data_IF_546565599451
#
_entry.id   IF_546565599451
#
_cell.length_a   1.000
_cell.length_b   1.000
_cell.length_c   1.000
_cell.angle_alpha   90.00
_cell.angle_beta   90.00
_cell.angle_gamma   90.00
#
_symmetry.space_group_name_H-M   'P 1'
#
loop_
_entity.id
_entity.type
_entity.pdbx_description
1 polymer ?
#
# COMPACT_ATOMS: atom_id res chain seq x y z
N UNK A 1 6.39 -4.78 -28.70
CA UNK A 1 6.27 -6.15 -27.76
C UNK A 1 6.69 -5.93 -25.89
N UNK A 2 7.11 -5.09 -25.20
CA UNK A 2 6.79 -4.54 -23.80
C UNK A 2 5.82 -4.43 -23.67
N UNK A 3 5.11 -3.12 -23.98
CA UNK A 3 4.25 -2.68 -24.20
C UNK A 3 2.55 -3.93 -24.28
N UNK A 4 2.45 -4.75 -24.85
CA UNK A 4 1.66 -5.69 -25.02
C UNK A 4 1.79 -7.30 -23.79
N UNK A 5 2.60 -6.73 -23.27
CA UNK A 5 3.23 -7.87 -21.86
C UNK A 5 2.74 -6.89 -20.70
N UNK A 6 2.70 -5.82 -20.57
CA UNK A 6 2.22 -5.17 -19.89
C UNK A 6 0.99 -4.60 -19.62
N UNK A 7 -0.06 -4.68 -21.09
CA UNK A 7 -1.14 -4.65 -20.83
C UNK A 7 -2.01 -5.46 -20.34
N UNK A 8 -1.06 -6.92 -20.88
CA UNK A 8 -2.14 -8.42 -20.20
C UNK A 8 -2.22 -8.55 -18.65
N UNK A 9 -1.20 -7.95 -18.41
CA UNK A 9 -1.20 -7.58 -16.59
C UNK A 9 -1.19 -6.22 -15.96
N UNK A 10 -2.17 -5.56 -16.47
CA UNK A 10 -2.82 -4.98 -15.96
C UNK A 10 -3.67 -4.62 -16.88
N UNK A 11 -5.28 -4.90 -16.63
CA UNK A 11 -6.48 -5.30 -17.31
C UNK A 11 -7.20 -3.55 -17.28
N UNK A 12 -7.27 -2.67 -18.42
CA UNK A 12 -8.06 -1.28 -18.07
C UNK A 12 -9.10 -1.42 -17.55
N UNK A 13 -9.34 -0.71 -16.12
CA UNK A 13 -10.13 -0.47 -15.56
C UNK A 13 -11.66 -0.21 -16.12
N UNK A 14 -12.55 -1.20 -16.66
CA UNK A 14 -13.17 -1.69 -16.81
C UNK A 14 -14.21 -2.32 -16.56
N UNK A 15 -15.00 -1.78 -14.98
CA UNK A 15 -15.78 -2.29 -14.24
C UNK A 15 -16.64 -3.18 -14.76
N UNK A 16 -16.60 -4.53 -15.02
CA UNK A 16 -17.19 -5.73 -15.14
C UNK A 16 -17.10 -6.22 -13.37
N UNK A 17 -18.44 -6.81 -12.81
CA UNK A 17 -18.29 -7.01 -11.80
C UNK A 17 -17.34 -7.92 -11.27
N UNK A 18 -17.16 -8.27 -9.98
CA UNK A 18 -16.19 -9.34 -8.91
C UNK A 18 -15.32 -10.11 -9.72
N UNK A 19 -14.44 -9.04 -10.57
CA UNK A 19 -13.14 -9.39 -10.48
C UNK A 19 -12.13 -9.21 -9.01
N UNK A 20 -11.75 -10.57 -8.68
CA UNK A 20 -10.87 -10.50 -7.73
C UNK A 20 -10.06 -9.27 -7.35
N UNK A 21 -10.17 -8.58 -6.71
CA UNK A 21 -9.24 -7.92 -6.47
C UNK A 21 -7.77 -8.20 -5.72
N UNK A 22 -6.70 -7.87 -6.94
CA UNK A 22 -5.72 -8.41 -6.85
C UNK A 22 -4.97 -7.27 -5.69
N UNK A 23 -4.06 -7.59 -4.90
CA UNK A 23 -3.55 -6.65 -3.60
C UNK A 23 -2.27 -6.19 -4.66
N UNK A 24 -2.19 -5.07 -5.43
CA UNK A 24 -0.80 -4.84 -6.07
C UNK A 24 -0.06 -4.06 -5.03
N UNK A 25 0.92 -4.85 -4.72
CA UNK A 25 2.06 -4.16 -4.36
C UNK A 25 3.70 -4.14 -4.54
N UNK A 26 4.30 -3.35 -3.95
CA UNK A 26 5.60 -3.18 -4.41
C UNK A 26 6.90 -4.18 -3.50
N UNK A 27 7.82 -4.46 -4.47
CA UNK A 27 8.72 -5.11 -3.29
C UNK A 27 9.16 -4.71 -1.68
N UNK A 28 9.28 -3.65 -1.69
CA UNK A 28 9.24 -2.72 -0.46
C UNK A 28 8.07 -2.70 0.36
N UNK A 29 6.95 -2.95 -0.05
CA UNK A 29 5.84 -2.86 0.28
C UNK A 29 5.49 -4.56 1.09
N UNK A 30 5.52 -4.97 -0.13
CA UNK A 30 5.64 -6.67 0.59
C UNK A 30 6.66 -6.87 2.07
N UNK A 31 8.22 -6.05 1.58
CA UNK A 31 9.12 -6.62 2.74
C UNK A 31 8.39 -6.04 4.03
N UNK A 32 7.61 -4.99 3.85
CA UNK A 32 7.43 -4.38 5.19
C UNK A 32 6.68 -4.97 5.84
N UNK A 33 5.30 -5.83 5.02
CA UNK A 33 4.23 -6.67 5.61
C UNK A 33 4.75 -7.94 6.85
N UNK A 34 6.09 -8.35 5.54
CA UNK A 34 6.84 -9.50 5.94
C UNK A 34 7.48 -9.13 7.26
N UNK A 35 8.46 -8.53 7.55
CA UNK A 35 9.10 -7.90 8.68
C UNK A 35 8.03 -7.68 9.59
N UNK A 36 6.80 -6.71 9.65
CA UNK A 36 5.81 -6.94 10.61
C UNK A 36 5.40 -8.39 11.35
N UNK A 37 5.16 -9.24 10.04
CA UNK A 37 4.62 -10.65 10.41
C UNK A 37 5.62 -11.10 11.92
N UNK A 38 6.85 -11.38 11.01
CA UNK A 38 8.23 -11.85 11.87
C UNK A 38 8.08 -11.34 12.91
N UNK A 39 7.97 -10.14 12.80
CA UNK A 39 8.40 -9.61 14.61
C UNK A 39 7.13 -9.73 15.51
N UNK A 40 6.14 -9.28 15.23
CA UNK A 40 4.99 -10.02 15.79
C UNK A 40 4.91 -11.44 15.92
N UNK A 41 4.84 -12.33 15.07
CA UNK A 41 5.12 -14.11 15.29
C UNK A 41 5.88 -14.35 16.30
N UNK A 42 7.58 -13.76 16.06
CA UNK A 42 8.56 -14.30 16.45
C UNK A 42 8.83 -14.49 17.37
N UNK A 43 9.00 -12.67 17.82
CA UNK A 43 9.58 -11.92 18.96
C UNK A 43 8.54 -11.81 19.99
N UNK A 44 6.97 -10.61 19.47
CA UNK A 44 6.26 -10.25 20.26
C UNK A 44 5.09 -11.40 21.08
N UNK A 45 4.99 -12.09 20.32
CA UNK A 45 3.76 -13.11 20.48
C UNK A 45 4.50 -13.94 21.59
N UNK A 46 5.55 -14.80 21.29
CA UNK A 46 5.69 -15.60 22.30
C UNK A 46 6.34 -14.86 24.05
N UNK A 47 6.98 -13.24 23.84
CA UNK A 47 6.90 -12.71 24.68
C UNK A 47 5.75 -13.04 25.58
N UNK A 48 4.76 -12.28 25.24
CA UNK A 48 3.08 -12.13 25.37
C UNK A 48 2.45 -13.59 25.92
N UNK A 49 3.04 -14.20 25.11
CA UNK A 49 2.03 -15.84 26.21
C UNK A 49 2.78 -15.99 27.40
N UNK A 50 4.35 -15.27 27.34
CA UNK A 50 5.32 -15.97 28.57
C UNK A 50 4.68 -15.34 30.06
N UNK A 51 4.59 -14.02 29.17
CA UNK A 51 4.07 -12.78 30.44
C UNK A 51 2.51 -13.53 31.06
N UNK A 52 1.74 -13.80 29.90
CA UNK A 52 0.37 -14.01 30.44
C UNK A 52 0.64 -15.33 31.11
N UNK A 53 1.66 -16.47 30.76
CA UNK A 53 1.31 -17.77 31.71
C UNK A 53 2.16 -17.30 33.28
N UNK A 54 2.96 -16.43 33.16
CA UNK A 54 3.16 -16.13 34.42
C UNK A 54 2.55 -15.10 35.71
N UNK A 55 1.70 -14.39 34.57
CA UNK A 55 0.63 -13.78 35.29
C UNK A 55 -0.56 -14.47 35.47
N UNK A 56 -0.67 -16.01 35.06
CA UNK A 56 -1.28 -16.66 35.41
C UNK A 56 -1.05 -17.86 36.93
N UNK A 57 0.23 -17.40 36.97
CA UNK A 57 0.67 -18.25 38.22
C UNK A 57 0.51 -17.67 39.39
N UNK A 58 0.48 -16.49 39.62
CA UNK A 58 0.55 -15.19 40.52
C UNK A 58 -0.78 -14.64 41.11
N UNK A 59 -1.90 -15.89 40.92
CA UNK A 59 -2.76 -15.44 42.03
C UNK A 59 -4.60 -15.80 41.28
N UNK A 60 -5.40 -14.62 41.40
CA UNK A 60 -7.05 -15.36 40.83
C UNK A 60 -7.07 -13.99 39.31
N UNK A 61 -6.93 -15.25 38.22
CA UNK A 61 -6.80 -14.55 37.12
C UNK A 61 -7.53 -13.83 36.76
N UNK A 62 -9.16 -13.46 37.36
CA UNK A 62 -10.66 -12.54 37.41
C UNK A 62 -9.90 -10.92 37.76
N UNK A 63 -8.83 -11.01 38.79
CA UNK A 63 -8.57 -9.96 39.17
C UNK A 63 -7.39 -9.14 39.10
N UNK A 64 -6.87 -10.45 38.19
CA UNK A 64 -5.07 -10.02 37.74
C UNK A 64 -4.99 -9.26 36.52
N UNK A 65 -4.94 -7.59 36.71
CA UNK A 65 -4.65 -6.71 35.58
C UNK A 65 -3.66 -7.21 34.42
N UNK A 66 -2.66 -7.68 34.86
CA UNK A 66 -1.38 -8.52 34.19
C UNK A 66 -2.30 -9.27 33.22
N UNK A 67 -3.15 -10.36 33.59
CA UNK A 67 -3.03 -11.50 33.05
C UNK A 67 -4.29 -10.84 32.03
N UNK A 68 -4.93 -10.23 32.15
CA UNK A 68 -6.03 -9.36 31.69
C UNK A 68 -5.83 -8.97 30.30
N UNK A 69 -4.66 -7.61 30.74
CA UNK A 69 -4.07 -6.99 29.66
C UNK A 69 -3.25 -7.78 28.62
N UNK A 70 -2.64 -9.12 28.82
CA UNK A 70 -1.72 -9.68 28.23
C UNK A 70 -2.59 -10.90 27.49
N UNK A 71 -3.52 -10.86 28.07
CA UNK A 71 -4.72 -11.85 26.96
C UNK A 71 -5.61 -10.90 25.87
N UNK A 72 -5.56 -9.63 26.19
CA UNK A 72 -5.90 -8.77 25.08
C UNK A 72 -5.07 -8.33 24.22
N UNK A 73 -3.83 -8.20 24.56
CA UNK A 73 -2.69 -8.17 23.37
C UNK A 73 -2.82 -9.59 22.90
N UNK A 74 -2.78 -10.39 22.75
CA UNK A 74 -2.39 -11.95 22.47
C UNK A 74 -3.49 -11.88 21.09
N UNK A 75 -4.77 -11.35 21.74
CA UNK A 75 -6.06 -11.39 20.63
C UNK A 75 -5.71 -10.67 19.73
N UNK A 76 -5.03 -9.09 20.04
CA UNK A 76 -4.83 -8.52 19.17
C UNK A 76 -3.79 -8.34 18.05
N UNK A 77 -2.69 -9.29 18.47
CA UNK A 77 -1.42 -9.93 17.67
C UNK A 77 -2.46 -10.85 16.86
N UNK A 78 -2.65 -11.60 17.16
CA UNK A 78 -3.06 -12.53 16.37
C UNK A 78 -4.10 -12.24 15.67
N UNK A 79 -5.25 -11.49 15.50
CA UNK A 79 -5.95 -10.68 14.77
C UNK A 79 -5.28 -10.12 13.64
N UNK A 80 -3.75 -9.21 13.85
CA UNK A 80 -2.81 -8.88 12.96
C UNK A 80 -2.62 -9.71 12.40
N UNK A 81 -1.85 -10.68 12.88
CA UNK A 81 -1.01 -11.82 11.85
C UNK A 81 -1.95 -12.94 10.92
N UNK A 82 -3.43 -12.45 11.21
CA UNK A 82 -4.43 -12.95 10.38
C UNK A 82 -4.30 -12.11 9.14
N UNK A 83 -4.80 -10.74 9.65
CA UNK A 83 -4.35 -10.22 8.68
C UNK A 83 -3.41 -9.45 7.73
N UNK A 84 -2.14 -9.42 8.02
CA UNK A 84 -1.17 -9.88 7.35
C UNK A 84 -0.67 -11.28 6.49
N UNK A 85 -0.76 -11.99 6.97
CA UNK A 85 -1.38 -13.07 5.89
C UNK A 85 -1.87 -13.24 4.77
N UNK A 86 -3.56 -13.21 4.84
CA UNK A 86 -4.36 -12.28 4.08
C UNK A 86 -4.07 -11.56 3.04
N UNK A 87 -3.23 -10.55 3.55
CA UNK A 87 -2.54 -9.72 3.02
C UNK A 87 -1.42 -9.86 1.70
N UNK A 88 -0.03 -10.70 2.61
CA UNK A 88 0.80 -11.47 2.02
C UNK A 88 0.04 -12.72 1.02
N UNK A 89 -0.83 -13.27 0.97
CA UNK A 89 -0.98 -14.64 -0.06
C UNK A 89 -2.10 -13.91 -1.12
N UNK A 90 -2.91 -12.77 -0.75
CA UNK A 90 -3.42 -11.78 -1.92
C UNK A 90 -2.30 -10.72 -2.88
N UNK A 91 -0.73 -11.16 -2.61
CA UNK A 91 -0.48 -10.11 -3.43
C UNK A 91 0.44 -10.39 -4.25
N UNK A 92 -0.02 -9.21 -5.05
CA UNK A 92 0.93 -9.44 -6.54
C UNK A 92 1.97 -8.43 -6.32
N UNK A 93 3.15 -9.02 -6.39
CA UNK A 93 3.97 -8.10 -6.26
C UNK A 93 4.58 -7.75 -8.00
N UNK A 94 4.73 -6.27 -7.72
CA UNK A 94 4.90 -5.86 -9.29
C UNK A 94 5.97 -4.84 -8.81
N UNK A 95 7.19 -5.01 -9.70
CA UNK A 95 8.97 -3.80 -9.52
C UNK A 95 8.18 -2.69 -10.64
N UNK A 96 8.78 -1.60 -10.17
CA UNK A 96 8.84 -0.73 -10.90
C UNK A 96 9.69 -0.49 -11.71
N UNK A 97 10.97 -1.07 -11.18
CA UNK A 97 12.46 -1.29 -12.00
C UNK A 97 11.99 -1.99 -13.60
N UNK A 98 10.82 -3.19 -13.64
CA UNK A 98 10.54 -3.72 -14.78
C UNK A 98 9.80 -2.41 -15.64
N UNK A 99 9.65 -1.08 -15.21
CA UNK A 99 8.98 -0.30 -16.28
C UNK A 99 9.27 1.01 -16.63
N UNK A 100 11.04 0.40 -16.14
CA UNK A 100 11.54 1.74 -16.45
C UNK A 100 11.81 2.14 -17.69
N UNK A 101 11.74 3.50 -18.40
CA UNK A 101 11.62 4.05 -19.39
C UNK A 101 10.12 3.34 -20.07
N UNK A 102 9.37 3.78 -19.83
CA UNK A 102 7.88 4.12 -19.93
C UNK A 102 7.19 5.09 -19.43
N UNK A 103 6.86 5.83 -20.63
CA UNK A 103 6.40 7.88 -20.79
C UNK A 103 5.20 7.41 -19.91
N UNK A 104 4.31 6.36 -20.05
CA UNK A 104 3.12 6.18 -19.37
C UNK A 104 3.02 6.13 -17.98
N UNK A 105 1.90 6.56 -16.99
CA UNK A 105 1.33 6.32 -15.95
C UNK A 105 1.07 4.92 -15.40
N UNK A 106 1.73 3.81 -14.97
CA UNK A 106 1.02 2.37 -14.02
C UNK A 106 1.69 2.49 -12.67
N UNK A 107 1.05 1.12 -12.18
CA UNK A 107 1.69 0.88 -10.94
C UNK A 107 3.22 1.29 -10.70
N UNK A 108 3.68 1.66 -9.40
CA UNK A 108 5.02 2.03 -9.56
C UNK A 108 5.44 3.28 -9.88
N UNK A 109 4.73 3.85 -10.73
CA UNK A 109 5.08 5.43 -11.42
C UNK A 109 5.31 6.54 -10.03
N UNK A 110 6.52 6.86 -10.19
CA UNK A 110 6.58 8.30 -9.78
C UNK A 110 5.96 9.58 -10.81
N UNK A 111 4.83 9.99 -10.13
CA UNK A 111 4.18 11.19 -11.34
C UNK A 111 4.21 12.65 -10.62
N UNK A 112 4.84 13.35 -11.64
CA UNK A 112 4.66 14.91 -11.00
C UNK A 112 3.72 15.42 -11.64
N UNK A 113 2.74 16.77 -10.76
CA UNK A 113 1.19 17.05 -11.55
C UNK A 113 1.66 18.41 -11.00
N UNK A 114 1.28 19.57 -12.12
CA UNK A 114 0.63 20.40 -11.87
C UNK A 114 -1.13 20.92 -11.62
N UNK A 115 -1.44 20.98 -10.14
CA UNK A 115 -2.41 21.81 -10.09
C UNK A 115 -2.44 22.85 -10.02
N UNK A 116 -3.32 23.02 -11.52
CA UNK A 116 -4.09 24.49 -12.22
C UNK A 116 -4.79 25.05 -11.62
N UNK A 117 -5.52 24.57 -10.26
CA UNK A 117 -6.31 25.83 -9.84
C UNK A 117 -5.63 26.51 -8.53
N UNK A 118 -5.05 25.65 -8.36
CA UNK A 118 -4.05 26.25 -7.00
C UNK A 118 -2.35 26.75 -7.69
N UNK A 119 -2.21 26.62 -8.81
CA UNK A 119 -0.76 27.13 -9.24
C UNK A 119 0.30 26.36 -8.23
N UNK A 120 0.01 25.29 -8.24
CA UNK A 120 0.57 24.23 -7.28
C UNK A 120 1.72 22.87 -8.18
N UNK A 121 2.69 22.53 -8.24
CA UNK A 121 3.11 21.18 -8.46
C UNK A 121 3.44 20.36 -6.76
N UNK A 122 3.08 18.82 -7.32
CA UNK A 122 3.18 17.74 -6.97
C UNK A 122 3.49 16.47 -7.14
N UNK A 123 4.51 15.76 -6.10
CA UNK A 123 4.79 14.70 -6.94
C UNK A 123 3.95 13.49 -6.11
N UNK A 124 3.96 12.55 -6.76
CA UNK A 124 3.02 11.02 -5.86
C UNK A 124 3.93 10.25 -6.59
N UNK A 125 3.86 8.91 -5.41
CA UNK A 125 4.11 7.63 -5.84
C UNK A 125 3.00 6.60 -5.82
N UNK A 126 2.47 5.83 -6.86
CA UNK A 126 1.32 5.23 -7.12
C UNK A 126 1.77 3.87 -6.56
N UNK A 127 1.27 3.37 -5.46
CA UNK A 127 1.49 2.29 -4.60
C UNK A 127 0.49 1.29 -4.45
N UNK A 128 0.61 -0.22 -3.64
CA UNK A 128 0.01 -0.75 -2.87
C UNK A 128 -1.12 0.10 -1.68
N UNK A 129 -2.48 -0.63 -1.40
CA UNK A 129 -2.91 -0.43 -0.51
C UNK A 129 -2.61 0.10 1.09
N UNK A 130 -1.51 -1.44 1.32
CA UNK A 130 -0.80 -1.20 2.25
C UNK A 130 0.62 -0.43 2.60
N UNK A 131 0.63 0.80 1.26
CA UNK A 131 1.67 1.31 1.77
C UNK A 131 1.51 2.78 1.22
N UNK A 132 -0.09 2.80 1.63
CA UNK A 132 -0.27 4.16 1.60
C UNK A 132 0.48 5.63 3.00
N UNK A 133 1.63 6.69 2.32
CA UNK A 133 2.08 7.39 3.15
C UNK A 133 2.42 8.73 2.46
N UNK A 134 1.09 9.83 3.43
CA UNK A 134 0.66 10.87 2.54
C UNK A 134 1.72 11.79 2.55
N UNK A 135 2.90 11.57 3.86
CA UNK A 135 3.78 12.29 4.11
C UNK A 135 5.31 12.35 2.99
N UNK A 136 4.99 10.87 2.40
CA UNK A 136 5.69 10.67 1.62
C UNK A 136 5.16 10.85 0.08
N UNK A 137 4.35 11.47 -0.21
CA UNK A 137 3.76 11.26 -1.41
C UNK A 137 2.87 9.84 -2.16
N UNK A 138 2.75 9.36 -1.02
CA UNK A 138 2.27 8.04 -1.88
C UNK A 138 0.66 7.47 -1.40
N UNK A 139 0.31 7.41 -2.64
CA UNK A 139 -0.68 7.40 -2.84
C UNK A 139 -1.51 5.88 -3.09
N UNK A 140 -2.75 5.37 -2.90
CA UNK A 140 -3.16 4.16 -3.41
C UNK A 140 -3.67 3.86 -4.62
N UNK A 141 -3.00 2.79 -5.77
CA UNK A 141 -3.47 2.87 -6.81
C UNK A 141 -5.31 2.33 -7.28
N UNK A 142 -5.36 2.08 -6.20
CA UNK A 142 -7.47 2.44 -6.42
C UNK A 142 -7.52 3.72 -5.75
N UNK A 143 -7.06 4.95 -5.50
CA UNK A 143 -7.44 6.11 -5.41
C UNK A 143 -8.35 6.69 -6.30
N UNK A 144 -8.98 8.05 -6.21
CA UNK A 144 -9.03 8.37 -7.51
C UNK A 144 -8.52 9.25 -7.92
N UNK A 145 -7.70 9.46 -7.55
CA UNK A 145 -6.16 10.43 -8.27
C UNK A 145 -5.55 9.61 -9.28
N UNK A 146 -5.26 8.29 -8.30
CA UNK A 146 -4.22 7.43 -9.21
C UNK A 146 -4.74 6.67 -10.36
N UNK A 147 -6.31 6.24 -10.28
CA UNK A 147 -7.08 5.99 -10.93
C UNK A 147 -7.27 6.56 -12.46
N UNK A 148 -7.48 8.47 -12.44
CA UNK A 148 -7.90 9.07 -13.60
C UNK A 148 -6.19 9.04 -13.87
N UNK A 149 -5.42 9.14 -13.53
CA UNK A 149 -4.01 9.11 -13.73
C UNK A 149 -3.24 7.71 -14.65
N UNK A 150 -3.81 6.67 -14.69
CA UNK A 150 -3.16 5.18 -15.43
C UNK A 150 -3.14 5.69 -16.95
N UNK A 151 -2.52 5.14 -17.25
CA UNK A 151 -2.17 5.31 -18.73
C UNK A 151 -1.53 6.72 -19.19
N UNK A 152 -2.09 7.78 -18.80
CA UNK A 152 -1.77 8.71 -19.05
C UNK A 152 -0.14 9.36 -19.47
N UNK A 153 0.24 10.23 -19.91
CA UNK A 153 1.13 10.69 -20.32
C UNK A 153 1.84 12.22 -20.16
N UNK A 154 3.06 12.49 -20.12
CA UNK A 154 3.79 14.23 -19.72
C UNK A 154 2.78 14.45 -20.51
N UNK A 155 2.19 15.79 -20.42
CA UNK A 155 1.10 16.91 -21.17
C UNK A 155 -0.07 16.38 -21.13
N UNK A 156 -0.30 15.36 -20.66
CA UNK A 156 -1.74 15.15 -20.53
C UNK A 156 -2.53 15.61 -19.31
N UNK A 157 -3.52 16.18 -19.28
CA UNK A 157 -4.82 16.86 -18.27
C UNK A 157 -5.81 15.66 -17.85
N UNK A 158 -6.35 16.18 -17.14
CA UNK A 158 -7.16 15.79 -15.80
C UNK A 158 -7.90 16.28 -15.13
N UNK A 159 -9.32 15.76 -14.84
CA UNK A 159 -10.18 16.29 -13.64
C UNK A 159 -10.47 15.20 -12.42
N UNK A 160 -10.45 15.37 -11.41
CA UNK A 160 -10.58 14.52 -10.23
C UNK A 160 -11.65 15.15 -9.33
N UNK A 161 -12.91 14.65 -9.15
CA UNK A 161 -13.92 15.80 -8.19
C UNK A 161 -12.92 14.95 -6.84
N UNK A 162 -12.71 16.18 -5.79
CA UNK A 162 -11.98 15.63 -4.45
C UNK A 162 -13.36 16.07 -3.55
N UNK A 163 -13.29 16.17 -2.09
CA UNK A 163 -14.05 16.79 -1.13
C UNK A 163 -13.69 17.90 -1.37
N UNK A 164 -13.46 18.60 -1.83
CA UNK A 164 -13.04 19.89 -1.88
C UNK A 164 -13.56 20.70 -2.80
N UNK A 165 -13.80 19.88 -4.17
CA UNK A 165 -14.91 20.55 -5.18
C UNK A 165 -13.71 19.43 -6.56
N UNK A 166 -13.65 20.05 -7.40
CA UNK A 166 -13.42 19.55 -9.25
C UNK A 166 -11.59 20.23 -8.62
N UNK A 167 -10.76 19.19 -8.95
CA UNK A 167 -9.49 19.84 -8.78
C UNK A 167 -9.36 19.46 -10.78
N UNK A 168 -8.14 20.26 -11.26
CA UNK A 168 -7.71 19.98 -12.83
C UNK A 168 -5.96 20.10 -12.78
N UNK A 169 -5.23 18.66 -13.29
CA UNK A 169 -4.08 18.55 -13.33
C UNK A 169 -4.02 18.51 -14.58
N UNK A 170 -2.28 18.88 -14.64
CA UNK A 170 -1.58 18.40 -15.83
C UNK A 170 -0.32 17.51 -15.70
N UNK A 171 -0.12 16.23 -16.29
CA UNK A 171 1.19 15.62 -15.92
C UNK A 171 2.08 15.87 -16.48
N UNK A 172 3.18 16.61 -15.66
CA UNK A 172 4.21 17.04 -16.54
C UNK A 172 5.89 15.82 -16.41
N UNK A 173 5.78 15.16 -15.60
CA UNK A 173 6.86 14.36 -15.69
C UNK A 173 5.85 12.63 -14.98
N UNK A 174 6.49 11.50 -15.83
CA UNK A 174 6.47 10.16 -15.59
C UNK A 174 7.69 9.63 -15.16
N UNK A 175 8.50 8.61 -14.03
CA UNK A 175 9.46 8.31 -14.06
C UNK A 175 9.31 6.91 -13.41
N UNK A 176 9.92 6.03 -13.32
CA UNK A 176 10.00 4.69 -12.39
C UNK A 176 11.52 4.59 -11.76
N UNK A 177 12.03 5.44 -10.22
CA UNK A 177 12.81 5.66 -9.75
C UNK A 177 13.08 4.23 -8.74
N UNK A 178 14.79 3.56 -8.65
CA UNK A 178 14.44 2.98 -7.75
C UNK A 178 14.76 3.79 -6.00
N UNK A 179 14.18 3.15 -5.43
CA UNK A 179 14.17 3.54 -3.82
C UNK A 179 15.66 4.06 -3.44
N UNK A 180 16.74 3.56 -3.95
CA UNK A 180 18.33 3.48 -3.95
C UNK A 180 18.72 5.17 -4.38
N UNK A 181 17.69 5.78 -5.31
CA UNK A 181 18.20 6.73 -5.98
C UNK A 181 17.84 7.90 -5.03
N UNK A 182 17.49 8.11 -3.97
CA UNK A 182 16.96 9.35 -3.25
C UNK A 182 18.02 10.04 -2.34
#
# INVERSE_FOLDING_TARGET
MREALLKSRFPSPHFSAMAEYKNYITPEGYATLKAEFDQLYRTERPKVVSDVAWAASNGDRSENADYIYGKRRLRQIDSRLRFLMKRMDAAVVVDPKDQQGLEKVFFGAWVTLYLITKDEEHTYRIVGQDELDPSKGYISWISPLARALMGKRPGDSLRVETPGGEEEYEVLEVDYRSPEAS
#
